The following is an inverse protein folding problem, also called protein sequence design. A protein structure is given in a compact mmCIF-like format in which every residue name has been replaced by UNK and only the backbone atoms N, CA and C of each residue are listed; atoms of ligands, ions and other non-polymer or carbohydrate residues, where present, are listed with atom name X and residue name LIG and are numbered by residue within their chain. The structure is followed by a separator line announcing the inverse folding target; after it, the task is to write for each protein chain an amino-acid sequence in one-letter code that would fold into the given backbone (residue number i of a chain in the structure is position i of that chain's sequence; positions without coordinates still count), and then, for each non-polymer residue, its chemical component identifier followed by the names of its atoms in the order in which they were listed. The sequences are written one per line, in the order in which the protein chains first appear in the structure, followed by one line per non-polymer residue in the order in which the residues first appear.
data_IF_603914122928
#
_entry.id   IF_603914122928
#
_cell.length_a   1.000
_cell.length_b   1.000
_cell.length_c   1.000
_cell.angle_alpha   90.00
_cell.angle_beta   90.00
_cell.angle_gamma   90.00
#
_symmetry.space_group_name_H-M   'P 1'
#
loop_
_entity.id
_entity.type
_entity.pdbx_description
1 polymer ?
#
# COMPACT_ATOMS: atom_id res chain seq x y z
N UNK A 1 18.44 22.48 11.13
CA UNK A 1 18.47 21.06 11.54
C UNK A 1 18.95 21.11 13.21
N UNK A 2 17.66 20.45 13.32
CA UNK A 2 17.31 19.99 15.28
C UNK A 2 18.36 18.78 14.79
N UNK A 3 19.20 18.63 15.94
CA UNK A 3 20.41 17.45 15.69
C UNK A 3 19.85 16.08 16.26
N UNK A 4 19.59 15.60 15.61
CA UNK A 4 18.88 14.60 16.48
C UNK A 4 20.51 13.43 17.21
N UNK A 5 20.26 13.67 18.59
CA UNK A 5 21.20 12.63 19.41
C UNK A 5 20.87 11.00 19.76
N UNK A 6 19.52 10.33 18.91
CA UNK A 6 19.26 9.22 18.51
C UNK A 6 19.78 8.40 17.77
N UNK A 7 20.25 8.97 16.67
CA UNK A 7 20.05 7.98 15.43
C UNK A 7 21.65 8.54 15.51
N UNK A 8 22.25 7.41 15.29
CA UNK A 8 24.22 7.20 15.54
C UNK A 8 24.93 8.29 14.54
N UNK A 9 25.67 9.79 15.48
CA UNK A 9 26.14 10.68 14.46
C UNK A 9 26.07 10.40 13.02
N UNK A 10 25.25 11.39 12.51
CA UNK A 10 25.36 11.87 11.06
C UNK A 10 26.76 12.54 10.91
N UNK A 11 27.63 12.03 10.08
CA UNK A 11 29.06 12.82 9.65
C UNK A 11 28.54 14.18 9.20
N UNK A 12 28.83 15.31 9.42
CA UNK A 12 28.60 16.65 8.73
C UNK A 12 29.72 16.23 7.70
N UNK A 13 29.04 15.57 6.46
CA UNK A 13 29.52 16.14 5.28
C UNK A 13 28.99 17.80 4.73
N UNK A 14 30.12 18.10 5.24
CA UNK A 14 30.42 19.56 5.05
C UNK A 14 30.56 19.42 3.14
N UNK A 15 29.22 19.84 2.50
CA UNK A 15 28.91 19.10 0.82
C UNK A 15 30.30 19.71 0.47
N UNK A 16 31.36 19.17 -0.61
CA UNK A 16 32.41 19.95 -0.82
C UNK A 16 32.19 20.85 -1.33
N UNK A 17 33.07 22.20 -1.55
CA UNK A 17 32.74 23.29 -2.79
C UNK A 17 32.83 22.69 -3.75
N UNK A 18 33.33 21.46 -4.46
CA UNK A 18 33.29 21.09 -6.26
C UNK A 18 31.67 20.47 -6.12
N UNK A 19 30.89 20.19 -4.95
CA UNK A 19 29.26 20.18 -5.32
C UNK A 19 28.80 21.02 -6.05
N UNK A 20 29.36 22.70 -5.35
CA UNK A 20 28.68 23.74 -5.76
C UNK A 20 28.68 24.07 -7.11
N UNK A 21 29.97 23.48 -7.91
CA UNK A 21 30.53 23.69 -8.97
C UNK A 21 29.75 22.99 -9.87
N UNK A 22 29.20 21.05 -9.39
CA UNK A 22 28.86 20.48 -10.16
C UNK A 22 26.92 21.23 -10.04
N UNK A 23 26.75 21.86 -9.30
CA UNK A 23 25.43 22.12 -9.10
C UNK A 23 25.36 23.68 -10.41
N UNK A 24 26.01 24.09 -9.98
CA UNK A 24 26.18 24.79 -11.31
C UNK A 24 25.98 24.94 -13.00
N UNK A 25 27.08 23.78 -13.12
CA UNK A 25 27.09 23.01 -14.62
C UNK A 25 26.10 22.48 -14.23
N UNK A 26 25.49 21.43 -13.83
CA UNK A 26 24.00 20.98 -14.05
C UNK A 26 22.75 22.12 -14.84
N UNK A 27 22.88 23.37 -13.44
CA UNK A 27 21.91 24.22 -13.98
C UNK A 27 22.42 24.82 -15.36
N UNK A 28 23.56 25.15 -15.99
CA UNK A 28 24.05 25.56 -16.88
C UNK A 28 23.45 24.61 -18.08
N UNK A 29 23.78 23.18 -18.23
CA UNK A 29 23.19 22.16 -18.89
C UNK A 29 21.74 22.33 -19.34
N UNK A 30 21.23 22.92 -17.66
CA UNK A 30 19.50 22.48 -17.97
C UNK A 30 19.31 24.16 -18.84
N UNK A 31 19.68 25.38 -18.74
CA UNK A 31 19.77 26.39 -19.38
C UNK A 31 19.95 26.11 -20.85
N UNK A 32 20.99 25.46 -21.49
CA UNK A 32 21.43 25.24 -22.47
C UNK A 32 20.28 24.34 -23.34
N UNK A 33 19.64 22.80 -22.21
CA UNK A 33 18.51 22.70 -23.12
C UNK A 33 17.33 23.49 -23.14
N UNK A 34 17.39 24.03 -22.17
CA UNK A 34 16.04 25.18 -22.31
C UNK A 34 15.69 25.83 -23.63
N UNK A 35 17.51 26.71 -23.78
CA UNK A 35 17.60 27.27 -25.11
C UNK A 35 17.60 26.45 -26.18
N UNK A 36 17.81 25.50 -26.54
CA UNK A 36 17.34 24.33 -27.30
C UNK A 36 15.93 24.25 -27.43
N UNK A 37 15.72 24.12 -27.00
CA UNK A 37 13.67 24.35 -26.80
C UNK A 37 13.36 24.84 -27.11
N UNK A 38 13.31 26.47 -26.93
CA UNK A 38 12.88 27.65 -27.83
C UNK A 38 13.08 27.66 -29.13
N UNK A 39 13.55 26.43 -29.92
CA UNK A 39 13.74 27.03 -31.44
C UNK A 39 12.38 25.99 -32.18
N UNK A 40 11.26 25.44 -31.55
CA UNK A 40 10.74 24.32 -31.92
C UNK A 40 9.11 24.77 -31.02
N UNK A 41 8.23 25.39 -32.40
CA UNK A 41 6.67 26.04 -32.67
C UNK A 41 6.18 24.79 -32.39
N UNK A 42 5.20 24.92 -32.12
CA UNK A 42 4.12 23.89 -31.31
C UNK A 42 3.03 23.58 -32.25
N UNK A 43 3.50 21.89 -32.88
CA UNK A 43 2.80 21.37 -33.77
C UNK A 43 2.82 20.25 -33.34
N UNK A 44 1.54 19.26 -33.04
CA UNK A 44 1.11 18.04 -32.19
C UNK A 44 0.84 17.75 -31.23
N UNK A 45 -0.95 17.39 -31.27
CA UNK A 45 -1.17 17.08 -30.16
C UNK A 45 -0.08 15.41 -29.45
N UNK A 46 0.10 15.77 -28.30
CA UNK A 46 1.28 14.74 -27.95
C UNK A 46 0.34 13.99 -27.19
N UNK A 47 -0.32 12.79 -27.50
CA UNK A 47 -0.99 11.78 -27.05
C UNK A 47 -0.30 11.16 -26.35
N UNK A 48 -0.38 10.75 -24.95
CA UNK A 48 0.69 9.96 -23.93
C UNK A 48 -0.31 8.47 -24.17
N UNK A 49 0.52 8.21 -24.92
CA UNK A 49 0.09 6.73 -25.27
C UNK A 49 1.14 5.83 -24.37
N UNK A 50 0.45 5.01 -23.47
CA UNK A 50 1.15 3.92 -22.82
C UNK A 50 1.27 2.65 -24.24
N UNK A 51 3.11 2.83 -24.26
CA UNK A 51 3.49 2.07 -25.11
C UNK A 51 3.35 0.02 -24.51
N UNK A 52 3.05 -0.28 -23.20
CA UNK A 52 3.97 -1.57 -22.50
C UNK A 52 1.58 -2.16 -22.29
N UNK A 53 1.31 -1.33 -22.19
CA UNK A 53 -0.60 -2.00 -21.44
C UNK A 53 -1.92 -0.84 -21.97
N UNK A 54 -3.18 -1.29 -21.83
CA UNK A 54 -3.87 -0.52 -22.25
C UNK A 54 -4.06 0.44 -21.14
N UNK A 55 -4.87 1.33 -21.60
CA UNK A 55 -5.65 2.35 -20.21
C UNK A 55 -6.33 1.76 -19.06
N UNK A 56 -7.43 0.73 -19.27
CA UNK A 56 -8.22 0.09 -18.05
C UNK A 56 -7.42 -1.00 -18.06
N UNK A 57 -6.05 -0.99 -18.33
CA UNK A 57 -5.17 -2.61 -17.97
C UNK A 57 -4.67 -2.22 -16.61
N UNK A 58 -4.76 -3.12 -15.75
CA UNK A 58 -4.06 -3.53 -14.31
C UNK A 58 -2.83 -3.64 -14.72
N UNK A 59 -1.92 -3.26 -13.66
CA UNK A 59 -0.10 -4.28 -13.69
C UNK A 59 -0.52 -5.50 -13.23
N UNK A 60 0.50 -6.10 -12.59
CA UNK A 60 0.51 -7.12 -12.56
C UNK A 60 0.48 -7.44 -10.87
N UNK A 61 -0.66 -8.02 -10.12
CA UNK A 61 -1.29 -7.83 -8.53
C UNK A 61 -0.25 -8.95 -8.14
N UNK A 62 0.24 -9.01 -7.38
CA UNK A 62 0.88 -10.25 -6.40
C UNK A 62 0.68 -10.34 -4.86
N UNK A 63 0.08 -10.55 -4.30
CA UNK A 63 -0.81 -10.73 -2.87
C UNK A 63 -0.29 -12.07 -2.21
N UNK A 64 0.23 -11.91 -1.27
CA UNK A 64 0.21 -13.03 -0.21
C UNK A 64 -0.15 -12.51 1.48
N UNK A 65 -0.80 -13.48 1.99
CA UNK A 65 -1.15 -13.03 3.54
C UNK A 65 0.42 -14.13 4.33
N UNK A 66 -0.03 -13.80 5.61
CA UNK A 66 0.87 -14.61 6.38
C UNK A 66 2.64 -14.43 6.49
N UNK A 67 3.34 -13.55 5.61
CA UNK A 67 4.49 -13.16 5.74
C UNK A 67 5.33 -13.22 6.84
N UNK A 68 4.62 -12.23 7.72
CA UNK A 68 5.24 -11.65 9.01
C UNK A 68 4.71 -12.57 10.54
N UNK A 69 5.89 -13.45 10.54
CA UNK A 69 4.88 -14.62 11.97
C UNK A 69 4.70 -14.10 13.01
N UNK A 70 5.16 -12.85 13.00
CA UNK A 70 5.04 -12.36 14.99
C UNK A 70 3.96 -11.50 15.32
N UNK A 71 3.80 -11.41 13.69
CA UNK A 71 2.69 -10.28 13.60
C UNK A 71 1.04 -11.39 14.07
N UNK A 72 0.16 -10.36 14.39
CA UNK A 72 -1.19 -11.17 14.38
C UNK A 72 -1.88 -11.52 12.63
N UNK A 73 -1.40 -10.57 11.89
CA UNK A 73 -2.07 -10.75 10.61
C UNK A 73 -0.88 -9.68 9.83
N UNK A 74 -0.67 -9.80 8.44
CA UNK A 74 0.23 -9.56 7.88
C UNK A 74 -0.26 -10.23 6.24
N UNK A 75 0.47 -8.70 5.47
CA UNK A 75 -0.13 -8.87 4.27
C UNK A 75 1.67 -8.07 3.14
N UNK A 76 1.75 -8.72 2.35
CA UNK A 76 2.25 -8.42 1.32
C UNK A 76 2.28 -8.30 -0.03
N UNK A 77 1.95 -7.27 -0.43
CA UNK A 77 1.27 -6.58 -1.89
C UNK A 77 2.44 -5.89 -2.84
N UNK A 78 2.33 -6.80 -3.85
CA UNK A 78 3.27 -6.35 -4.76
C UNK A 78 2.70 -5.82 -6.22
N UNK A 79 2.37 -4.17 -6.80
CA UNK A 79 1.43 -3.94 -8.04
C UNK A 79 3.08 -3.96 -8.84
N UNK A 80 3.47 -4.91 -9.56
CA UNK A 80 4.72 -4.32 -10.94
C UNK A 80 5.78 -4.78 -9.50
N UNK A 81 6.58 -3.10 -9.65
CA UNK A 81 7.27 -2.33 -8.79
C UNK A 81 6.63 -1.82 -7.55
N UNK A 82 5.50 -1.11 -7.70
CA UNK A 82 5.16 -0.70 -6.22
C UNK A 82 5.05 -2.12 -5.38
N UNK A 83 5.90 -2.14 -3.75
CA UNK A 83 5.90 -2.72 -2.83
C UNK A 83 5.41 -2.57 -1.59
N UNK A 84 4.39 -2.81 -0.98
CA UNK A 84 4.29 -2.65 0.28
C UNK A 84 3.98 -3.90 1.25
N UNK A 85 4.68 -3.83 2.83
CA UNK A 85 4.42 -4.63 3.18
C UNK A 85 3.67 -3.92 4.70
N UNK A 86 2.48 -4.87 4.60
CA UNK A 86 1.58 -4.37 5.85
C UNK A 86 1.51 -5.60 6.97
N UNK A 87 1.40 -5.23 8.39
CA UNK A 87 1.59 -5.99 9.54
C UNK A 87 0.76 -5.45 10.87
N UNK A 88 0.08 -6.40 10.94
CA UNK A 88 -1.24 -5.96 12.04
C UNK A 88 -1.16 -6.56 13.21
N UNK A 89 -1.09 -5.72 14.63
CA UNK A 89 -0.59 -6.01 15.50
C UNK A 89 -2.12 -6.08 16.46
N UNK A 90 -3.08 -6.76 16.61
CA UNK A 90 -3.96 -6.59 17.37
C UNK A 90 -5.20 -8.10 17.73
N UNK A 91 -6.26 -7.82 18.47
CA UNK A 91 -6.57 -6.91 19.16
C UNK A 91 -6.01 -6.81 20.65
N UNK A 92 -5.00 -6.03 20.91
CA UNK A 92 -4.85 -6.22 22.63
C UNK A 92 -5.20 -5.10 23.10
N UNK A 93 -5.13 -5.30 24.87
CA UNK A 93 -5.39 -4.52 25.88
C UNK A 93 -4.83 -3.49 26.11
N UNK A 94 -5.19 -2.35 25.81
CA UNK A 94 -4.25 -0.85 26.70
C UNK A 94 -4.27 -0.77 27.71
N UNK A 95 -3.53 -0.83 28.22
CA UNK A 95 -2.65 -0.89 29.93
C UNK A 95 -3.30 0.93 30.22
N UNK A 96 -3.31 1.95 29.36
CA UNK A 96 -4.05 2.80 29.90
C UNK A 96 -5.48 2.45 30.30
N UNK A 97 -5.73 3.35 31.74
CA UNK A 97 -7.26 3.37 31.67
C UNK A 97 -8.29 4.00 31.08
N UNK A 98 -7.99 4.35 29.80
CA UNK A 98 -8.61 5.01 28.77
C UNK A 98 -9.72 4.53 28.87
N UNK A 99 -11.18 4.32 29.32
CA UNK A 99 -12.32 3.93 29.29
C UNK A 99 -12.94 4.10 27.62
N UNK A 100 -12.05 3.46 26.65
CA UNK A 100 -13.07 3.25 25.37
C UNK A 100 -14.08 2.41 25.04
N UNK A 101 -15.30 2.58 24.71
CA UNK A 101 -16.43 2.02 24.38
C UNK A 101 -16.50 0.95 23.23
N UNK A 102 -15.66 1.69 22.56
CA UNK A 102 -15.27 0.31 21.09
C UNK A 102 -13.81 0.95 20.77
N UNK A 103 -13.19 -0.36 19.87
CA UNK A 103 -11.83 -0.50 19.83
C UNK A 103 -11.25 0.80 19.84
N UNK A 104 -9.91 0.94 19.69
CA UNK A 104 -9.13 2.17 18.71
C UNK A 104 -7.69 1.57 17.97
N UNK A 105 -8.51 1.89 16.69
CA UNK A 105 -7.56 1.62 15.78
C UNK A 105 -6.63 2.66 15.20
N UNK A 106 -5.47 2.22 14.94
CA UNK A 106 -4.22 3.34 14.59
C UNK A 106 -3.39 2.56 13.59
N UNK A 107 -3.23 3.43 12.91
CA UNK A 107 -2.52 3.42 11.25
C UNK A 107 -1.39 4.17 11.09
N UNK A 108 -0.38 3.60 11.06
CA UNK A 108 1.38 4.12 10.95
C UNK A 108 1.60 3.52 9.09
N UNK A 109 1.68 4.67 8.56
CA UNK A 109 2.30 4.43 7.00
C UNK A 109 4.08 4.67 7.46
N UNK A 110 4.76 4.27 7.10
CA UNK A 110 6.14 4.45 6.90
C UNK A 110 6.68 3.99 5.76
N UNK A 111 7.88 4.88 5.04
CA UNK A 111 8.60 4.30 3.87
C UNK A 111 9.62 4.00 4.06
N UNK A 112 10.07 3.55 3.48
CA UNK A 112 11.64 2.98 3.47
C UNK A 112 12.29 4.07 3.11
N UNK A 113 13.95 4.38 3.96
CA UNK A 113 14.61 5.36 3.18
C UNK A 113 15.06 5.00 1.89
N UNK A 114 15.14 3.99 0.90
CA UNK A 114 15.18 3.61 -0.15
C UNK A 114 14.00 3.35 -0.84
N UNK A 115 13.04 3.60 -0.76
CA UNK A 115 11.91 3.44 -1.27
C UNK A 115 11.90 4.50 -2.56
N UNK A 116 11.90 5.47 -2.33
CA UNK A 116 11.97 6.29 -3.76
C UNK A 116 12.96 6.69 -3.80
N UNK A 117 13.25 7.00 -5.25
CA UNK A 117 14.19 7.90 -6.25
C UNK A 117 14.29 9.29 -5.99
N UNK A 118 13.15 9.82 -5.88
CA UNK A 118 12.45 11.27 -5.96
C UNK A 118 12.89 11.91 -4.47
N UNK A 119 12.55 11.62 -3.38
CA UNK A 119 12.20 12.11 -1.99
C UNK A 119 12.96 11.06 -1.12
N UNK A 120 14.34 11.67 0.03
CA UNK A 120 14.66 11.02 0.70
C UNK A 120 13.61 11.20 1.81
N UNK A 121 13.46 10.22 2.42
CA UNK A 121 12.81 9.83 3.61
C UNK A 121 13.73 9.30 4.36
N UNK A 122 13.57 10.19 5.63
CA UNK A 122 14.26 10.28 6.98
C UNK A 122 13.19 8.94 8.06
N UNK A 123 14.40 8.92 8.90
CA UNK A 123 13.56 8.05 10.34
C UNK A 123 12.45 9.09 10.98
N UNK A 124 12.61 10.52 11.08
CA UNK A 124 11.35 10.61 11.68
C UNK A 124 10.22 10.60 10.83
N UNK A 125 9.32 11.13 11.27
CA UNK A 125 7.86 11.31 11.21
C UNK A 125 7.57 12.25 9.84
N UNK A 126 7.75 11.98 8.68
CA UNK A 126 7.43 12.76 7.48
C UNK A 126 5.46 13.44 7.76
N UNK A 127 5.35 14.84 7.55
CA UNK A 127 4.38 15.07 7.46
C UNK A 127 3.07 14.30 6.81
N UNK A 128 3.49 14.32 5.37
CA UNK A 128 3.46 13.14 3.98
C UNK A 128 2.74 11.92 4.43
N UNK A 129 3.66 11.09 5.50
CA UNK A 129 3.57 9.96 6.20
C UNK A 129 2.30 9.76 6.82
N UNK A 130 2.23 10.69 7.88
CA UNK A 130 0.74 11.31 8.97
C UNK A 130 -0.43 11.66 8.19
N UNK A 131 -0.39 12.55 7.15
CA UNK A 131 -1.90 12.56 6.22
C UNK A 131 -2.17 11.34 4.98
N UNK A 132 -1.34 10.37 4.87
CA UNK A 132 -1.34 9.40 4.42
C UNK A 132 -2.26 8.18 4.97
N UNK A 133 -1.28 8.24 6.39
CA UNK A 133 -1.74 7.26 7.44
C UNK A 133 -2.87 7.64 7.88
N UNK A 134 -3.70 9.12 8.01
CA UNK A 134 -4.85 9.07 8.39
C UNK A 134 -5.89 8.95 7.39
N UNK A 135 -5.35 8.89 6.03
CA UNK A 135 -6.70 8.49 4.63
C UNK A 135 -6.66 7.50 4.85
N UNK A 136 -5.73 6.44 5.15
CA UNK A 136 -5.55 4.96 5.67
C UNK A 136 -6.75 4.40 6.19
N UNK A 137 -6.82 5.40 7.78
CA UNK A 137 -7.40 4.93 8.99
C UNK A 137 -8.88 5.54 8.53
N UNK A 138 -8.89 6.31 7.95
CA UNK A 138 -10.74 7.07 7.37
C UNK A 138 -11.38 6.03 6.41
N UNK A 139 -10.30 5.46 5.23
CA UNK A 139 -10.56 4.39 4.15
C UNK A 139 -10.98 3.27 5.29
N UNK A 140 -10.68 2.59 6.01
CA UNK A 140 -10.67 0.96 6.88
C UNK A 140 -12.03 1.67 8.12
N UNK A 141 -12.01 2.20 8.89
CA UNK A 141 -12.45 2.51 9.52
C UNK A 141 -14.19 1.85 10.00
N UNK A 142 -14.56 2.71 8.81
CA UNK A 142 -16.38 2.39 8.18
C UNK A 142 -16.70 0.39 8.29
N UNK A 143 -15.15 -0.17 7.96
CA UNK A 143 -15.26 -1.80 7.41
C UNK A 143 -15.27 -2.41 8.61
N UNK A 144 -15.16 -1.74 10.15
CA UNK A 144 -14.06 -2.86 11.12
C UNK A 144 -15.46 -2.49 12.07
N UNK A 145 -15.82 -3.67 12.64
CA UNK A 145 -16.77 -3.64 13.97
C UNK A 145 -15.93 -3.37 15.08
N UNK A 146 -15.78 -2.37 15.49
CA UNK A 146 -15.29 -1.93 16.49
C UNK A 146 -15.93 -2.24 18.01
N UNK A 147 -17.22 -1.80 17.78
CA UNK A 147 -18.07 -1.90 19.11
C UNK A 147 -17.78 -3.44 19.48
N UNK A 148 -17.33 -4.60 19.03
CA UNK A 148 -17.35 -5.87 19.60
C UNK A 148 -15.81 -6.24 20.55
N UNK A 149 -14.83 -5.10 20.38
CA UNK A 149 -13.55 -5.48 21.00
C UNK A 149 -13.83 -4.11 21.94
N UNK A 150 -14.47 -3.75 23.11
CA UNK A 150 -14.41 -2.57 23.75
C UNK A 150 -13.00 -2.86 24.89
N UNK A 151 -12.13 -1.46 25.21
CA UNK A 151 -10.78 -1.70 25.53
C UNK A 151 -9.59 -2.07 25.09
N UNK A 152 -9.58 -2.36 23.49
CA UNK A 152 -8.68 -2.59 23.00
C UNK A 152 -8.38 -1.92 21.94
N UNK A 153 -6.86 -2.20 21.29
CA UNK A 153 -6.52 -1.61 19.92
C UNK A 153 -5.86 -2.39 19.46
N UNK A 154 -5.62 -1.99 18.18
CA UNK A 154 -5.49 -2.50 16.64
C UNK A 154 -4.81 -1.72 16.68
N UNK A 155 -3.40 -2.34 15.84
CA UNK A 155 -2.01 -1.20 15.70
C UNK A 155 -1.90 -1.98 14.41
N UNK A 156 -2.03 -1.17 13.25
CA UNK A 156 -1.73 -1.52 11.54
C UNK A 156 -0.65 -0.73 11.29
N UNK A 157 0.42 -1.43 10.97
CA UNK A 157 1.79 -0.93 10.49
C UNK A 157 2.14 -1.26 8.91
N UNK A 158 2.61 0.53 8.29
CA UNK A 158 2.58 -0.15 6.53
C UNK A 158 3.80 0.62 6.65
N UNK A 159 4.70 -0.67 6.12
CA UNK A 159 5.77 -0.22 4.83
C UNK A 159 5.78 -0.73 3.54
N UNK A 160 6.44 0.60 3.03
CA UNK A 160 6.47 0.74 2.00
C UNK A 160 7.82 0.83 1.85
N UNK A 161 8.46 -0.47 0.78
CA UNK A 161 9.62 -0.83 0.46
C UNK A 161 10.01 0.13 -1.21
N UNK A 162 9.24 0.01 -1.85
CA UNK A 162 9.57 0.24 -3.23
C UNK A 162 8.37 1.03 -3.85
N UNK A 163 8.53 2.32 -4.52
CA UNK A 163 7.67 2.74 -4.74
C UNK A 163 7.43 3.40 -6.10
N UNK A 164 6.54 2.87 -6.75
CA UNK A 164 6.29 2.85 -8.42
C UNK A 164 4.81 3.48 -8.98
N UNK A 165 4.26 4.08 -7.50
CA UNK A 165 3.40 5.16 -8.05
C UNK A 165 1.74 3.96 -7.15
N UNK A 166 0.68 4.62 -6.75
CA UNK A 166 -0.59 4.20 -6.47
C UNK A 166 0.40 3.42 -4.96
N UNK A 167 0.85 3.86 -4.25
CA UNK A 167 1.38 3.57 -2.73
C UNK A 167 -0.20 3.80 -1.62
N UNK A 168 -0.66 4.45 -1.66
CA UNK A 168 -2.28 5.14 -0.84
C UNK A 168 -3.05 3.56 -1.25
N UNK A 169 -3.17 3.04 -2.58
CA UNK A 169 -4.54 2.21 -2.81
C UNK A 169 -3.87 1.04 -2.30
N UNK A 170 -2.07 0.46 -2.97
CA UNK A 170 -1.71 -0.36 -2.22
C UNK A 170 -1.51 -1.01 -0.61
N UNK A 171 -1.46 0.35 0.52
CA UNK A 171 -1.63 0.65 1.28
C UNK A 171 -3.11 0.08 2.03
N UNK A 172 -3.80 0.99 1.35
CA UNK A 172 -5.39 0.24 1.86
C UNK A 172 -5.35 -0.86 2.31
N UNK A 173 -4.81 -1.47 0.30
CA UNK A 173 -5.67 -2.78 0.31
C UNK A 173 -4.79 -3.89 1.06
N UNK A 174 -3.67 -3.49 1.08
CA UNK A 174 -2.66 -4.33 1.89
C UNK A 174 -3.38 -4.34 3.64
N UNK A 175 -3.55 -3.65 4.21
CA UNK A 175 -4.35 -3.19 5.43
C UNK A 175 -5.45 -3.71 5.58
N UNK A 176 -6.16 -3.84 4.54
CA UNK A 176 -7.56 -4.29 4.71
C UNK A 176 -7.38 -5.76 4.41
N UNK A 177 -6.64 -6.75 3.64
CA UNK A 177 -5.82 -8.09 3.86
C UNK A 177 -5.39 -8.54 4.90
N UNK A 178 -4.25 -7.39 5.86
CA UNK A 178 -4.10 -8.17 6.68
C UNK A 178 -4.57 -7.86 7.95
N UNK A 179 -5.86 -7.43 8.18
CA UNK A 179 -6.70 -7.36 9.10
C UNK A 179 -7.73 -8.63 9.07
N UNK A 180 -7.79 -8.79 7.85
CA UNK A 180 -8.30 -10.22 7.31
C UNK A 180 -7.91 -11.63 7.78
N UNK A 181 -6.29 -11.27 7.66
CA UNK A 181 -5.20 -12.39 7.96
C UNK A 181 -5.33 -12.46 9.46
N UNK A 182 -5.73 -11.09 10.20
CA UNK A 182 -5.67 -11.33 11.88
C UNK A 182 -6.56 -11.53 12.50
N UNK A 183 -7.71 -11.85 11.65
CA UNK A 183 -9.01 -12.48 11.97
C UNK A 183 -9.52 -11.10 13.23
N UNK A 184 -9.45 -9.62 12.56
CA UNK A 184 -10.83 -8.96 13.55
C UNK A 184 -11.82 -8.80 12.58
N UNK A 185 -12.82 -8.58 13.19
CA UNK A 185 -14.56 -8.60 12.69
C UNK A 185 -14.24 -7.48 11.72
N UNK A 186 -14.77 -7.80 10.41
CA UNK A 186 -14.76 -6.71 9.58
C UNK A 186 -16.28 -6.79 9.03
N UNK A 187 -16.87 -5.79 8.79
CA UNK A 187 -18.24 -6.05 7.06
C UNK A 187 -17.96 -6.37 6.44
N UNK A 188 -17.05 -5.77 5.83
CA UNK A 188 -16.55 -6.07 4.60
C UNK A 188 -15.10 -5.70 4.15
N UNK A 189 -14.10 -6.18 3.13
CA UNK A 189 -12.78 -5.61 3.34
C UNK A 189 -13.10 -4.96 2.16
N UNK A 190 -11.64 -4.01 2.37
CA UNK A 190 -12.05 -2.77 1.35
C UNK A 190 -10.49 -2.85 0.10
N UNK A 191 -11.23 -2.68 -0.93
CA UNK A 191 -10.63 -2.61 -2.19
C UNK A 191 -10.32 -1.21 -2.94
N UNK A 192 -9.46 -0.75 -3.07
CA UNK A 192 -9.16 0.40 -3.44
C UNK A 192 -8.81 0.74 -4.69
N UNK A 193 -8.75 1.72 -5.71
CA UNK A 193 -8.29 1.81 -7.40
C UNK A 193 -8.11 3.42 -7.23
N UNK A 194 -7.33 3.57 -8.27
CA UNK A 194 -6.80 4.84 -8.98
C UNK A 194 -6.83 4.88 -10.19
N UNK A 195 -7.04 6.47 -10.68
CA UNK A 195 -6.90 6.74 -11.98
C UNK A 195 -7.09 7.81 -11.79
N UNK A 196 -6.02 8.21 -12.86
CA UNK A 196 -5.57 9.61 -13.54
C UNK A 196 -5.92 9.88 -14.58
N UNK A 197 -6.55 11.12 -15.19
CA UNK A 197 -6.98 11.59 -16.63
C UNK A 197 -5.98 12.32 -16.45
N UNK A 198 -5.02 12.23 -17.63
CA UNK A 198 -4.36 12.94 -18.89
C UNK A 198 -5.22 13.34 -20.38
N UNK A 199 -5.56 14.54 -19.90
CA UNK A 199 -6.17 15.59 -20.92
C UNK A 199 -8.00 14.73 -20.82
N UNK A 200 -7.98 13.82 -22.42
CA UNK A 200 -9.39 13.17 -22.30
C UNK A 200 -9.22 11.31 -22.38
N UNK A 201 -7.90 11.12 -21.52
CA UNK A 201 -7.44 9.49 -21.49
C UNK A 201 -7.74 9.21 -20.32
N UNK A 202 -8.32 8.84 -19.59
CA UNK A 202 -8.53 8.06 -18.29
C UNK A 202 -7.50 6.93 -18.12
N UNK A 203 -6.76 7.02 -17.32
CA UNK A 203 -5.69 5.91 -17.10
C UNK A 203 -5.65 5.14 -15.23
N UNK A 204 -6.25 3.90 -15.49
CA UNK A 204 -6.07 3.08 -14.24
C UNK A 204 -5.12 2.72 -13.77
N UNK A 205 -4.79 2.06 -12.45
CA UNK A 205 -3.40 2.02 -11.95
C UNK A 205 -2.23 3.24 -12.73
N UNK A 206 -1.80 4.19 -12.27
CA UNK A 206 -1.06 5.27 -12.60
C UNK A 206 0.50 4.78 -12.37
N UNK A 207 1.34 4.80 -12.95
CA UNK A 207 2.80 4.70 -12.17
C UNK A 207 3.35 5.83 -12.29
N UNK A 208 4.53 5.91 -11.11
CA UNK A 208 5.01 7.21 -10.92
C UNK A 208 5.45 8.29 -11.73
N UNK A 209 5.44 7.42 -12.68
CA UNK A 209 6.23 8.15 -14.29
C UNK A 209 5.04 8.98 -14.69
N UNK A 210 3.74 8.56 -14.56
CA UNK A 210 2.24 8.58 -15.05
C UNK A 210 2.00 9.94 -14.19
N UNK A 211 1.91 9.72 -12.77
CA UNK A 211 1.40 10.18 -11.96
C UNK A 211 2.37 11.98 -11.57
N UNK A 212 3.78 11.93 -12.66
CA UNK A 212 4.65 12.93 -12.31
C UNK A 212 4.16 13.70 -13.57
N UNK A 213 3.76 12.84 -14.69
CA UNK A 213 3.20 13.57 -15.71
C UNK A 213 2.13 14.99 -16.00
N UNK A 214 1.39 14.96 -14.89
CA UNK A 214 0.47 14.94 -14.12
C UNK A 214 0.24 16.33 -13.73
N UNK A 215 1.65 17.78 -14.36
CA UNK A 215 1.61 18.62 -13.44
C UNK A 215 0.63 19.16 -14.03
N UNK A 216 -0.57 19.35 -15.11
CA UNK A 216 -1.93 19.96 -15.41
C UNK A 216 -2.97 18.61 -15.90
N UNK A 217 -3.17 17.71 -14.89
CA UNK A 217 -3.99 16.65 -14.97
C UNK A 217 -4.52 16.34 -13.61
N UNK A 218 -5.50 15.74 -13.39
CA UNK A 218 -6.30 14.75 -12.02
C UNK A 218 -5.92 13.58 -11.68
N UNK A 219 -5.68 13.50 -10.47
CA UNK A 219 -5.85 11.78 -9.88
C UNK A 219 -7.19 11.69 -9.12
N UNK A 220 -8.17 10.85 -9.13
CA UNK A 220 -8.77 10.11 -8.20
C UNK A 220 -8.48 8.63 -7.53
N UNK A 221 -8.71 8.76 -6.57
CA UNK A 221 -8.68 7.98 -5.27
C UNK A 221 -9.70 7.03 -5.28
N UNK A 222 -10.62 5.96 -5.18
CA UNK A 222 -11.49 5.34 -5.15
C UNK A 222 -11.45 4.20 -3.93
N UNK A 223 -12.14 4.16 -2.75
CA UNK A 223 -11.67 3.19 -1.82
C UNK A 223 -13.21 2.68 -1.69
N UNK A 224 -13.43 1.44 -1.96
CA UNK A 224 -14.58 0.50 -1.38
C UNK A 224 -14.75 -0.64 -0.69
N UNK A 225 -15.95 -0.94 -0.43
CA UNK A 225 -16.28 -2.29 0.41
C UNK A 225 -17.45 -2.81 -0.53
N UNK A 226 -16.50 -3.88 -1.84
CA UNK A 226 -16.84 -4.34 -2.55
C UNK A 226 -18.66 -5.44 -2.57
N UNK A 227 -18.67 -5.79 -1.54
CA UNK A 227 -20.20 -6.72 -0.85
C UNK A 227 -20.89 -5.84 -0.38
N UNK A 228 -20.65 -4.98 -0.18
CA UNK A 228 -21.47 -3.49 0.37
C UNK A 228 -22.06 -2.95 -0.92
N UNK A 229 -21.36 -2.75 -1.94
CA UNK A 229 -21.05 -1.54 -3.30
C UNK A 229 -20.93 -0.39 -2.38
N UNK A 230 -20.57 -0.10 -1.47
CA UNK A 230 -20.50 1.32 -0.73
C UNK A 230 -18.79 1.97 -0.51
N UNK A 231 -18.82 2.99 -1.16
CA UNK A 231 -17.28 4.02 -0.95
C UNK A 231 -17.16 4.19 0.11
N UNK A 232 -16.05 4.21 0.80
CA UNK A 232 -15.51 4.53 2.36
C UNK A 232 -14.82 5.51 1.89
N UNK A 233 -14.05 5.66 1.09
CA UNK A 233 -12.97 7.13 0.84
C UNK A 233 -12.90 7.27 -0.56
N UNK A 234 -13.04 8.72 -1.05
CA UNK A 234 -12.91 9.42 -2.25
C UNK A 234 -11.84 10.31 -2.52
N UNK A 235 -10.91 10.48 -3.29
CA UNK A 235 -9.86 11.60 -2.91
C UNK A 235 -9.27 12.28 -4.63
N UNK A 236 -10.00 13.05 -4.55
CA UNK A 236 -9.50 14.21 -6.08
C UNK A 236 -8.40 14.97 -5.36
N UNK A 237 -7.38 15.11 -6.29
CA UNK A 237 -6.13 15.75 -6.41
C UNK A 237 -5.96 16.34 -7.75
N UNK A 238 -5.85 17.91 -8.48
CA UNK A 238 -5.52 18.67 -9.51
C UNK A 238 -7.09 18.55 -10.04
N UNK A 239 -6.85 19.51 -11.18
CA UNK A 239 -7.77 20.34 -11.52
C UNK A 239 -8.57 18.82 -12.99
N UNK A 240 -10.18 18.69 -12.78
CA UNK A 240 -10.72 18.17 -13.66
C UNK A 240 -12.29 18.35 -13.74
N UNK A 241 -12.38 18.51 -15.06
CA UNK A 241 -14.10 17.88 -15.63
C UNK A 241 -14.90 17.42 -14.95
N UNK A 242 -15.99 17.85 -14.55
CA UNK A 242 -16.89 16.53 -14.41
C UNK A 242 -17.02 15.63 -15.20
N UNK A 243 -17.39 15.38 -16.46
CA UNK A 243 -17.30 14.31 -17.19
C UNK A 243 -16.45 13.13 -16.71
N UNK A 244 -15.10 13.95 -16.92
CA UNK A 244 -14.26 13.03 -17.04
C UNK A 244 -13.84 12.19 -15.21
N UNK A 245 -14.46 13.14 -13.72
CA UNK A 245 -14.67 12.97 -12.85
C UNK A 245 -15.58 11.64 -12.69
N UNK A 246 -16.54 11.97 -13.25
CA UNK A 246 -17.68 10.61 -13.21
C UNK A 246 -17.26 9.45 -13.84
N UNK A 247 -16.33 9.11 -15.12
CA UNK A 247 -16.19 8.19 -15.71
C UNK A 247 -15.01 7.56 -15.19
N UNK A 248 -14.11 8.93 -14.84
CA UNK A 248 -13.07 7.84 -13.20
C UNK A 248 -13.42 7.36 -12.75
N UNK A 249 -14.14 7.68 -11.92
CA UNK A 249 -14.93 7.25 -10.49
C UNK A 249 -15.31 5.56 -11.14
N UNK A 250 -16.51 5.68 -12.20
CA UNK A 250 -16.82 4.33 -12.46
C UNK A 250 -15.76 3.61 -12.84
N UNK A 251 -14.70 3.55 -13.36
CA UNK A 251 -13.91 2.95 -13.73
C UNK A 251 -13.01 2.49 -12.66
N UNK A 252 -12.89 3.35 -11.42
CA UNK A 252 -11.90 2.83 -10.17
C UNK A 252 -13.24 1.97 -9.73
N UNK A 253 -14.06 2.09 -9.73
CA UNK A 253 -15.37 1.31 -9.12
C UNK A 253 -15.35 -0.51 -9.99
N UNK A 254 -15.18 -0.23 -11.22
CA UNK A 254 -15.00 -1.62 -11.49
C UNK A 254 -13.86 -2.33 -11.75
N UNK A 255 -12.50 -0.94 -11.60
CA UNK A 255 -11.34 -1.70 -11.11
C UNK A 255 -11.30 -2.00 -9.45
N UNK A 256 -12.09 -1.87 -8.50
CA UNK A 256 -11.65 -2.18 -6.68
C UNK A 256 -12.45 -3.62 -6.98
N UNK A 257 -13.80 -4.17 -7.52
CA UNK A 257 -14.29 -4.89 -8.04
C UNK A 257 -13.21 -6.30 -8.44
N UNK A 258 -12.12 -5.74 -8.92
CA UNK A 258 -11.28 -6.67 -9.84
C UNK A 258 -9.90 -6.80 -9.11
N UNK A 259 -9.80 -5.95 -8.08
CA UNK A 259 -8.95 -6.11 -7.36
C UNK A 259 -9.31 -7.01 -5.99
N UNK A 260 -10.56 -6.64 -5.70
CA UNK A 260 -11.37 -8.17 -4.88
C UNK A 260 -11.38 -9.61 -5.15
N UNK A 261 -11.57 -9.53 -6.61
CA UNK A 261 -11.74 -11.00 -6.90
C UNK A 261 -10.30 -11.63 -6.37
N UNK A 262 -9.28 -11.05 -6.82
CA UNK A 262 -7.90 -11.58 -6.58
C UNK A 262 -7.58 -11.47 -5.02
N UNK A 263 -7.97 -10.33 -3.76
CA UNK A 263 -7.89 -10.61 -2.58
C UNK A 263 -8.58 -11.71 -2.22
N UNK A 264 -9.63 -11.94 -2.21
CA UNK A 264 -11.11 -13.46 -1.98
C UNK A 264 -9.95 -14.69 -2.29
N UNK A 265 -9.64 -14.81 -3.64
CA UNK A 265 -8.77 -15.73 -3.96
C UNK A 265 -7.28 -16.31 -3.07
N UNK A 266 -6.64 -15.15 -3.29
CA UNK A 266 -5.47 -15.16 -1.96
C UNK A 266 -5.86 -15.43 -0.50
N UNK A 267 -6.82 -14.96 0.07
CA UNK A 267 -7.48 -16.00 1.28
C UNK A 267 -7.82 -17.07 1.31
N UNK A 268 -8.19 -17.21 0.75
CA UNK A 268 -9.06 -18.72 0.70
C UNK A 268 -7.43 -19.74 -0.01
N UNK A 269 -6.62 -19.20 -0.61
CA UNK A 269 -5.56 -19.89 -0.88
C UNK A 269 -4.61 -19.84 0.09
N UNK A 270 -4.54 -18.70 1.04
CA UNK A 270 -3.44 -18.66 2.49
C UNK A 270 -4.25 -20.24 3.48
N UNK A 271 -5.66 -19.70 3.64
CA UNK A 271 -6.21 -21.14 4.28
C UNK A 271 -6.19 -22.25 4.12
N UNK A 272 -6.66 -22.75 3.10
CA UNK A 272 -5.84 -23.64 2.37
C UNK A 272 -4.55 -24.53 2.61
N UNK A 273 -3.63 -23.45 2.50
CA UNK A 273 -2.20 -24.11 3.00
C UNK A 273 -1.73 -24.07 4.32
N UNK A 274 -2.50 -23.42 5.47
CA UNK A 274 -2.95 -23.44 6.70
C UNK A 274 -2.89 -25.11 6.95
N UNK A 275 -4.64 -25.09 6.27
CA UNK A 275 -4.82 -26.54 6.70
C UNK A 275 -3.98 -27.55 6.28
N UNK A 276 -3.38 -27.50 5.12
CA UNK A 276 -2.63 -28.27 4.54
C UNK A 276 -1.42 -28.69 5.60
N UNK A 277 -0.77 -27.75 6.23
CA UNK A 277 -0.02 -28.08 7.27
C UNK A 277 -0.50 -28.34 8.55
N UNK A 278 -1.62 -28.68 8.75
CA UNK A 278 -2.08 -28.95 10.35
C UNK A 278 -2.41 -30.17 9.98
N UNK A 279 -2.63 -30.78 8.45
CA UNK A 279 -3.00 -32.42 7.79
C UNK A 279 -1.34 -33.24 8.02
N UNK A 280 -0.40 -32.67 7.71
CA UNK A 280 1.16 -33.59 7.22
C UNK A 280 1.43 -33.26 8.76
N UNK A 281 1.17 -32.40 9.94
CA UNK A 281 1.80 -32.03 11.50
C UNK A 281 0.83 -33.10 11.97
N UNK A 282 0.08 -33.83 11.65
CA UNK A 282 -0.67 -34.94 12.63
C UNK A 282 -0.07 -36.28 12.23
N UNK A 283 0.02 -36.48 11.59
CA UNK A 283 0.78 -37.72 11.01
C UNK A 283 2.35 -38.00 11.68
N UNK A 284 2.78 -37.40 12.31
CA UNK A 284 4.40 -37.15 12.76
C UNK A 284 4.69 -36.88 14.31
N UNK A 285 3.19 -37.25 14.66
CA UNK A 285 2.88 -37.81 16.16
C UNK A 285 2.45 -38.80 17.04
N UNK A 286 1.88 -39.75 15.71
CA UNK A 286 1.05 -40.91 16.12
C UNK A 286 1.79 -41.92 15.40
N UNK A 287 2.25 -43.01 16.58
CA UNK A 287 2.57 -44.14 16.39
C UNK A 287 4.38 -44.67 16.65
N UNK A 288 5.06 -44.56 17.87
CA UNK A 288 5.73 -45.58 18.33
C UNK A 288 5.44 -45.92 19.63
N UNK A 289 4.56 -46.32 20.25
CA UNK A 289 4.12 -47.50 21.04
C UNK A 289 4.70 -48.85 20.63
N UNK A 290 5.75 -48.96 21.96
CA UNK A 290 6.07 -50.26 21.69
C UNK A 290 5.41 -51.48 21.75
N UNK A 291 5.43 -52.10 20.70
CA UNK A 291 5.06 -53.59 20.96
C UNK A 291 6.06 -54.74 20.43
N UNK A 292 6.74 -54.59 20.88
CA UNK A 292 7.64 -55.75 20.82
C UNK A 292 8.25 -56.41 21.99
N UNK A 293 7.40 -57.11 23.21
CA UNK A 293 7.77 -58.33 23.96
C UNK A 293 6.78 -59.11 23.74
N UNK A 294 6.79 -60.68 24.06
CA UNK A 294 6.24 -61.25 23.75
C UNK A 294 6.02 -62.32 22.80
N UNK A 295 7.27 -62.58 22.24
CA UNK A 295 7.28 -64.46 21.61
C UNK A 295 7.84 -65.06 22.95
N UNK A 296 7.09 -66.15 23.30
CA UNK A 296 7.49 -67.60 23.88
C UNK A 296 6.54 -67.97 24.67
N UNK A 297 5.67 -69.38 24.11
CA UNK A 297 5.20 -70.11 24.80
C UNK A 297 4.33 -71.10 23.45
N UNK A 298 4.88 -72.08 23.04
CA UNK A 298 4.33 -73.46 22.42
C UNK A 298 4.60 -73.56 20.72
#
# INVERSE_FOLDING_TARGET
MKIDYRSGNSIKTQIPLDYKEYLKRKEDKQQQQQQQQQSTQPTGAITYKRKDRLDEQFRQIFMKTGIVTQASGSCYLEIEKTKVLCSVYGPRATPKTELFETAKLNCELKYATFSSNKEKFDYLENTKEKDQSLIIYQSIIGSLRLDKYPKTVVDVYILVLNDDGDVLVSAITAASMALADAGVEMYDMVASCSAVCIKDATLINPTAQEETLTEGAGKILVSKMPSHNNITQLIQTGELNYNNVLESVNLCIDGSDKIYSIMKQNLIDSLLRQQKKDGDGNEINGITTNAADDQMEE
#
